data_IF_959342105811
#
_entry.id   IF_959342105811
#
_cell.length_a   1.000
_cell.length_b   1.000
_cell.length_c   1.000
_cell.angle_alpha   90.00
_cell.angle_beta   90.00
_cell.angle_gamma   90.00
#
_symmetry.space_group_name_H-M   'P 1'
#
loop_
_entity.id
_entity.type
_entity.pdbx_description
1 polymer ?
#
# COMPACT_ATOMS: atom_id res chain seq x y z
N UNK A 1 16.63 1.88 -7.24
CA UNK A 1 15.04 2.27 -8.10
C UNK A 1 15.15 0.90 -9.08
N UNK A 2 15.94 1.08 -9.92
CA UNK A 2 15.86 0.16 -10.78
C UNK A 2 15.93 -1.71 -10.11
N UNK A 3 16.63 -1.99 -9.61
CA UNK A 3 16.63 -3.10 -9.19
C UNK A 3 15.22 -3.60 -8.41
N UNK A 4 14.82 -2.69 -7.78
CA UNK A 4 13.21 -2.86 -6.94
C UNK A 4 12.44 -3.07 -8.10
N UNK A 5 12.29 -2.34 -9.51
CA UNK A 5 11.12 -2.59 -10.30
C UNK A 5 11.44 -3.51 -11.22
N UNK A 6 12.78 -4.16 -11.24
CA UNK A 6 13.03 -5.31 -12.16
C UNK A 6 12.68 -6.59 -10.95
N UNK A 7 13.13 -6.28 -9.82
CA UNK A 7 12.59 -7.37 -8.76
C UNK A 7 10.90 -7.62 -9.00
N UNK A 8 10.19 -6.33 -8.79
CA UNK A 8 8.30 -6.54 -8.63
C UNK A 8 8.14 -7.39 -10.12
N UNK A 9 8.46 -6.78 -11.34
CA UNK A 9 8.67 -7.50 -12.34
C UNK A 9 8.59 -9.17 -12.79
N UNK A 10 9.53 -9.57 -11.93
CA UNK A 10 10.47 -11.00 -12.07
C UNK A 10 9.38 -11.50 -10.71
N UNK A 11 9.12 -11.03 -10.17
CA UNK A 11 7.93 -11.60 -8.88
C UNK A 11 6.60 -11.95 -9.93
N UNK A 12 5.93 -10.90 -10.48
CA UNK A 12 5.04 -11.10 -11.31
C UNK A 12 4.77 -12.14 -12.28
N UNK A 13 6.19 -12.53 -13.02
CA UNK A 13 6.44 -13.16 -13.92
C UNK A 13 6.27 -14.73 -13.65
N UNK A 14 7.20 -15.07 -12.36
CA UNK A 14 7.26 -15.82 -11.49
C UNK A 14 5.68 -16.29 -10.70
N UNK A 15 5.11 -15.25 -9.94
CA UNK A 15 3.77 -15.67 -9.89
C UNK A 15 2.62 -16.51 -10.99
N UNK A 16 3.18 -15.36 -12.10
CA UNK A 16 1.95 -16.07 -13.47
C UNK A 16 2.82 -17.39 -14.01
N UNK A 17 4.20 -17.72 -13.49
CA UNK A 17 4.35 -19.47 -13.61
C UNK A 17 3.92 -20.09 -12.55
N UNK A 18 3.87 -20.07 -11.91
CA UNK A 18 3.50 -20.71 -10.45
C UNK A 18 1.74 -20.72 -10.27
N UNK A 19 1.21 -19.90 -11.08
CA UNK A 19 -0.78 -19.47 -10.54
C UNK A 19 -1.26 -20.79 -10.90
N UNK A 20 -0.69 -22.30 -11.62
CA UNK A 20 -1.57 -23.20 -11.61
C UNK A 20 -1.65 -24.33 -10.83
N UNK A 21 -0.45 -24.07 -9.78
CA UNK A 21 -0.34 -24.84 -9.01
C UNK A 21 -1.26 -25.15 -7.84
N UNK A 22 -1.77 -25.97 -7.66
CA UNK A 22 -2.86 -26.40 -6.31
C UNK A 22 -2.48 -25.78 -5.01
N UNK A 23 -0.92 -25.82 -4.64
CA UNK A 23 -0.51 -25.02 -3.14
C UNK A 23 -0.71 -23.70 -3.18
N UNK A 24 -0.63 -22.97 -4.19
CA UNK A 24 -1.07 -21.45 -4.21
C UNK A 24 -2.08 -20.90 -3.25
N UNK A 25 -3.23 -21.84 -3.49
CA UNK A 25 -4.50 -21.36 -2.51
C UNK A 25 -3.81 -21.17 -1.27
N UNK A 26 -3.11 -21.87 -0.47
CA UNK A 26 -2.21 -21.25 0.71
C UNK A 26 -1.40 -19.93 0.72
N UNK A 27 -1.01 -19.53 -0.26
CA UNK A 27 -0.11 -18.04 -0.29
C UNK A 27 -0.95 -17.04 0.05
N UNK A 28 -2.28 -16.53 0.34
CA UNK A 28 -3.30 -15.69 0.81
C UNK A 28 -2.79 -15.73 2.29
N UNK A 29 -2.58 -17.23 2.94
CA UNK A 29 -2.56 -17.15 4.51
C UNK A 29 -0.74 -16.71 4.52
N UNK A 30 -0.15 -17.11 3.70
CA UNK A 30 1.35 -16.99 3.58
C UNK A 30 1.53 -15.67 3.97
N UNK A 31 1.12 -14.88 3.02
CA UNK A 31 0.95 -13.46 3.03
C UNK A 31 0.57 -12.67 4.13
N UNK A 32 -0.75 -12.70 4.34
CA UNK A 32 -1.04 -12.84 6.04
C UNK A 32 -0.59 -12.39 7.12
N UNK A 33 0.37 -13.63 7.41
CA UNK A 33 1.41 -14.14 8.53
C UNK A 33 2.64 -13.78 7.96
N UNK A 34 3.20 -13.33 6.97
CA UNK A 34 4.14 -12.20 6.52
C UNK A 34 3.96 -10.78 6.67
N UNK A 35 2.70 -10.03 6.48
CA UNK A 35 2.15 -9.12 6.76
C UNK A 35 2.26 -8.71 8.50
N UNK A 36 1.80 -9.55 8.71
CA UNK A 36 1.80 -9.74 10.69
C UNK A 36 2.47 -9.25 10.75
N UNK A 37 3.91 -10.65 10.49
CA UNK A 37 5.48 -10.39 11.63
C UNK A 37 6.26 -9.21 10.70
N UNK A 38 5.38 -9.05 9.11
CA UNK A 38 6.58 -7.14 8.87
C UNK A 38 5.68 -6.49 10.21
N UNK A 39 4.50 -6.30 10.23
CA UNK A 39 3.95 -5.26 11.20
C UNK A 39 4.31 -5.21 12.83
N UNK A 40 5.07 -6.03 13.29
CA UNK A 40 5.47 -6.59 14.38
C UNK A 40 6.61 -6.35 14.46
N UNK A 41 8.01 -6.16 13.08
CA UNK A 41 9.12 -6.72 13.71
C UNK A 41 9.07 -4.68 13.20
N UNK A 42 7.96 -4.09 12.58
CA UNK A 42 8.17 -2.79 12.19
C UNK A 42 8.11 -1.58 13.78
N UNK A 43 6.83 -2.41 14.72
CA UNK A 43 6.60 -2.00 15.40
C UNK A 43 7.70 -1.93 16.83
N UNK A 44 8.31 -3.25 16.69
CA UNK A 44 9.68 -3.29 17.81
C UNK A 44 10.96 -2.55 17.03
N UNK A 45 11.09 -1.71 16.05
CA UNK A 45 11.77 -1.24 15.19
C UNK A 45 11.78 0.03 15.64
N UNK A 46 10.50 0.18 15.55
CA UNK A 46 9.81 2.10 15.89
C UNK A 46 9.72 2.37 17.23
N UNK A 47 9.18 0.98 17.78
CA UNK A 47 9.36 0.99 19.57
C UNK A 47 10.50 1.40 20.08
N UNK A 48 11.93 0.86 20.13
CA UNK A 48 12.88 0.71 20.27
C UNK A 48 13.89 2.07 19.58
N UNK A 49 13.77 3.01 19.28
CA UNK A 49 14.08 3.94 18.51
C UNK A 49 13.34 5.20 19.27
N UNK A 50 14.26 5.65 20.35
CA UNK A 50 14.01 6.89 20.90
C UNK A 50 13.96 8.24 20.14
N UNK A 51 14.30 8.63 18.92
CA UNK A 51 14.21 9.57 18.21
C UNK A 51 13.00 9.28 17.45
N UNK A 52 12.57 8.50 16.79
CA UNK A 52 10.96 8.22 16.08
C UNK A 52 10.19 8.09 17.34
N UNK A 53 9.83 8.23 18.70
CA UNK A 53 8.89 7.73 19.43
C UNK A 53 9.07 9.30 19.96
N UNK A 54 9.80 10.09 20.17
CA UNK A 54 10.02 11.91 20.45
C UNK A 54 9.10 12.58 19.32
N UNK A 55 9.72 12.02 18.06
CA UNK A 55 8.83 12.72 17.17
C UNK A 55 7.55 11.85 16.36
N UNK A 56 6.98 10.93 17.61
CA UNK A 56 6.04 10.14 16.82
C UNK A 56 4.53 11.26 16.83
N UNK A 57 4.61 12.31 17.70
CA UNK A 57 3.06 13.34 18.32
C UNK A 57 3.36 14.01 16.58
N UNK A 58 4.42 14.67 16.33
CA UNK A 58 4.85 15.38 14.70
C UNK A 58 4.86 14.32 13.62
N UNK A 59 5.19 13.23 13.43
CA UNK A 59 5.10 12.55 12.27
C UNK A 59 3.40 11.83 12.56
N UNK A 60 2.81 11.60 13.54
CA UNK A 60 1.42 11.03 13.19
C UNK A 60 0.69 12.56 12.67
N UNK A 61 0.41 13.54 13.26
CA UNK A 61 0.10 14.55 12.92
C UNK A 61 -0.41 14.97 11.29
N UNK A 62 1.30 14.65 11.30
CA UNK A 62 1.50 14.98 9.52
C UNK A 62 1.64 13.97 8.77
N UNK A 63 1.01 12.96 9.26
CA UNK A 63 0.96 11.43 8.52
C UNK A 63 -0.96 11.59 8.17
N UNK A 64 -1.57 12.10 9.71
CA UNK A 64 -3.10 12.50 9.06
C UNK A 64 -3.10 13.27 8.27
N UNK A 65 -2.55 14.97 8.12
CA UNK A 65 -3.09 15.38 7.38
C UNK A 65 -2.42 15.14 6.14
N UNK A 66 -1.37 14.85 5.72
CA UNK A 66 -1.43 14.14 4.66
C UNK A 66 -1.80 12.84 4.03
N UNK A 67 -2.90 11.73 4.47
CA UNK A 67 -3.79 11.09 4.29
C UNK A 67 -4.82 11.90 4.07
N UNK A 68 -5.61 12.69 4.80
CA UNK A 68 -6.66 13.19 4.55
C UNK A 68 -6.22 14.45 3.28
N UNK A 69 -5.73 14.95 3.36
CA UNK A 69 -5.53 15.81 1.60
C UNK A 69 -5.36 14.93 0.67
N UNK A 70 -4.43 13.56 0.45
CA UNK A 70 -4.59 12.88 -0.16
C UNK A 70 -5.60 12.35 -0.65
N UNK A 71 -6.32 11.55 0.22
CA UNK A 71 -7.79 11.17 0.10
C UNK A 71 -8.74 12.08 -0.36
N UNK A 72 -8.67 13.05 0.02
CA UNK A 72 -9.59 14.51 -0.56
C UNK A 72 -8.91 14.40 -1.90
N UNK A 73 -7.75 14.74 -2.04
CA UNK A 73 -7.24 14.81 -3.61
C UNK A 73 -7.60 13.62 -4.80
N UNK A 74 -8.18 12.28 -4.35
CA UNK A 74 -7.95 11.32 -4.92
C UNK A 74 -9.63 11.11 -5.00
N UNK A 75 -10.35 11.55 -4.10
CA UNK A 75 -12.07 11.64 -4.21
C UNK A 75 -12.30 12.81 -5.28
N UNK A 76 -11.70 13.75 -5.18
CA UNK A 76 -12.07 15.27 -6.24
C UNK A 76 -11.30 15.11 -7.29
N UNK A 77 -10.05 14.36 -8.04
CA UNK A 77 -10.21 14.06 -9.14
C UNK A 77 -10.68 12.78 -9.70
N UNK A 78 -11.75 12.11 -8.57
CA UNK A 78 -12.30 11.19 -9.28
C UNK A 78 -13.62 11.48 -9.66
N UNK A 79 -13.73 12.57 -8.80
CA UNK A 79 -16.08 13.63 -8.91
C UNK A 79 -15.07 14.42 -10.21
N UNK A 80 -14.16 14.95 -10.40
CA UNK A 80 -14.20 15.97 -12.18
C UNK A 80 -14.09 15.06 -12.89
N UNK A 81 -13.35 13.57 -13.18
CA UNK A 81 -13.38 12.44 -14.43
C UNK A 81 -14.72 12.21 -14.32
N UNK A 82 -15.33 12.01 -13.36
CA UNK A 82 -16.84 11.53 -13.38
C UNK A 82 -17.62 12.54 -14.18
N UNK A 83 -17.62 14.10 -13.05
CA UNK A 83 -18.35 15.31 -13.80
C UNK A 83 -17.61 15.42 -15.54
N UNK A 84 -16.67 15.23 -15.74
CA UNK A 84 -16.13 15.41 -17.53
C UNK A 84 -16.94 14.89 -18.39
N UNK A 85 -16.35 13.09 -17.78
CA UNK A 85 -16.17 11.96 -19.23
C UNK A 85 -18.41 11.09 -18.61
N UNK A 86 -18.54 10.83 -17.89
CA UNK A 86 -19.61 10.45 -17.50
C UNK A 86 -21.00 11.44 -17.80
N UNK A 87 -21.09 12.01 -16.78
CA UNK A 87 -22.33 12.94 -17.05
C UNK A 87 -22.66 13.92 -18.62
N UNK A 88 -21.72 13.70 -19.40
CA UNK A 88 -21.91 13.78 -20.72
C UNK A 88 -22.84 12.64 -21.64
N UNK A 89 -22.96 11.78 -21.26
CA UNK A 89 -23.65 10.69 -21.81
C UNK A 89 -24.81 10.18 -21.66
N UNK A 90 -25.41 11.05 -20.07
CA UNK A 90 -27.05 11.68 -19.71
C UNK A 90 -27.77 12.37 -20.15
N UNK A 91 -27.33 13.22 -20.98
CA UNK A 91 -28.15 14.26 -22.11
C UNK A 91 -28.23 14.32 -22.98
#
# INVERSE_FOLDING_TARGET
MFSVIACLLAGIVAGHLLRDWRHVRHIGRLISLAIFLLLFLLGLSVGGNEAILSNLSTIGVTGVVISLASTMGSVLASWWVYVRFFRKDEA
#
